data_IF_944737816542
#
_entry.id   IF_944737816542
#
_cell.length_a   1.000
_cell.length_b   1.000
_cell.length_c   1.000
_cell.angle_alpha   90.00
_cell.angle_beta   90.00
_cell.angle_gamma   90.00
#
_symmetry.space_group_name_H-M   'P 1'
#
loop_
_entity.id
_entity.type
_entity.pdbx_description
1 polymer ?
#
# COMPACT_ATOMS: atom_id res chain seq x y z
N UNK A 1 25.15 -7.79 14.06
CA UNK A 1 26.36 -6.06 14.15
C UNK A 1 24.92 -5.08 14.43
N UNK A 2 24.92 -4.20 14.92
CA UNK A 2 23.89 -3.04 14.72
C UNK A 2 24.57 -1.98 13.74
N UNK A 3 24.16 -1.39 12.80
CA UNK A 3 24.56 -0.31 12.09
C UNK A 3 24.14 1.10 13.04
N UNK A 4 25.67 1.35 12.33
CA UNK A 4 26.29 3.06 13.15
C UNK A 4 24.73 3.83 12.75
N UNK A 5 23.80 4.45 13.77
CA UNK A 5 23.28 5.26 13.64
C UNK A 5 23.12 6.85 13.59
N UNK A 6 24.43 6.61 12.93
CA UNK A 6 25.20 8.30 12.30
C UNK A 6 25.76 8.45 10.97
N UNK A 7 25.86 7.59 10.23
CA UNK A 7 26.20 7.62 9.06
C UNK A 7 25.65 8.37 7.92
N UNK A 8 26.57 9.59 7.97
CA UNK A 8 25.55 10.60 7.14
C UNK A 8 25.00 10.13 5.61
N UNK A 9 24.01 10.36 5.17
CA UNK A 9 23.03 9.54 3.71
C UNK A 9 23.05 8.75 3.80
N UNK A 10 22.67 7.72 4.74
CA UNK A 10 22.03 6.44 5.77
C UNK A 10 20.79 7.03 6.14
N UNK A 11 19.66 6.35 5.23
CA UNK A 11 18.35 6.22 6.17
C UNK A 11 18.08 4.48 6.39
N UNK A 12 18.35 4.27 7.68
CA UNK A 12 17.46 2.65 7.30
C UNK A 12 16.36 2.93 7.94
N UNK A 13 15.41 2.03 6.95
CA UNK A 13 14.05 1.53 6.94
C UNK A 13 13.69 0.42 7.86
N UNK A 14 14.24 -0.78 7.50
CA UNK A 14 13.78 -2.05 7.76
C UNK A 14 14.63 -2.65 8.39
N UNK A 15 14.54 -3.76 8.97
CA UNK A 15 15.94 -4.86 9.38
C UNK A 15 14.66 -6.20 8.95
N UNK A 16 15.02 -6.62 7.96
CA UNK A 16 14.20 -8.42 7.82
C UNK A 16 15.69 -9.38 7.38
N UNK A 17 15.05 -10.44 8.31
CA UNK A 17 16.17 -11.29 8.50
C UNK A 17 17.42 -11.21 8.46
N UNK A 18 18.16 -10.31 9.62
CA UNK A 18 19.18 -10.07 9.85
C UNK A 18 19.95 -9.01 8.86
N UNK A 19 19.12 -8.74 7.58
CA UNK A 19 19.80 -7.96 6.99
C UNK A 19 18.73 -6.40 7.15
N UNK A 20 20.03 -5.33 6.66
CA UNK A 20 19.15 -3.75 7.03
C UNK A 20 18.47 -3.45 5.30
N UNK A 21 17.54 -2.68 5.22
CA UNK A 21 17.22 -2.16 4.22
C UNK A 21 17.55 -0.62 4.49
N UNK A 22 17.76 -0.12 3.57
CA UNK A 22 18.49 1.48 4.01
C UNK A 22 18.32 2.30 2.15
N UNK A 23 17.76 3.42 2.45
CA UNK A 23 18.31 4.34 1.57
C UNK A 23 19.50 4.58 1.87
N UNK A 24 20.81 4.62 0.37
CA UNK A 24 21.89 5.21 1.29
C UNK A 24 22.81 5.95 0.13
N UNK A 25 23.48 6.91 0.45
CA UNK A 25 24.03 7.74 -0.74
C UNK A 25 25.45 6.81 -1.06
N UNK A 26 26.19 6.93 -1.89
CA UNK A 26 27.18 6.35 -2.28
C UNK A 26 28.34 6.51 -1.27
N UNK A 27 28.16 7.61 -1.02
CA UNK A 27 29.51 7.89 0.96
C UNK A 27 28.85 6.90 1.56
N UNK A 28 27.90 6.92 1.86
CA UNK A 28 27.06 5.29 3.16
C UNK A 28 27.89 4.22 2.75
N UNK A 29 27.38 4.11 1.61
CA UNK A 29 27.74 2.57 1.25
C UNK A 29 29.23 2.23 1.30
N UNK A 30 30.10 3.15 1.28
CA UNK A 30 31.38 3.20 1.00
C UNK A 30 31.87 3.04 2.84
N UNK A 31 31.45 4.01 3.05
CA UNK A 31 31.47 4.12 4.71
C UNK A 31 31.35 2.54 5.45
N UNK A 32 29.64 2.01 5.57
CA UNK A 32 29.20 0.67 5.79
C UNK A 32 30.34 -0.74 5.25
N UNK A 33 30.72 -0.05 3.74
CA UNK A 33 31.76 -1.29 3.44
C UNK A 33 33.07 -1.58 4.50
N UNK A 34 33.70 -0.18 4.68
CA UNK A 34 34.51 -0.13 5.55
C UNK A 34 34.91 -0.43 7.16
N UNK A 35 33.24 -0.85 7.31
CA UNK A 35 32.94 -1.19 8.39
C UNK A 35 32.61 -2.42 8.56
N UNK A 36 33.10 -3.18 7.13
CA UNK A 36 32.56 -4.67 7.50
C UNK A 36 31.34 -5.20 7.10
N UNK A 37 30.50 -4.14 6.75
CA UNK A 37 28.36 -4.62 6.51
C UNK A 37 28.96 -5.36 4.88
N UNK A 38 28.45 -5.99 4.22
CA UNK A 38 28.12 -6.06 3.37
C UNK A 38 26.74 -5.66 2.73
N UNK A 39 27.12 -4.62 1.35
CA UNK A 39 25.86 -3.76 0.86
C UNK A 39 25.69 -4.63 -0.21
N UNK A 40 24.27 -4.62 -0.86
CA UNK A 40 23.93 -5.12 -2.14
C UNK A 40 23.07 -4.09 -2.54
N UNK A 41 22.99 -3.49 -3.47
CA UNK A 41 21.84 -2.48 -4.24
C UNK A 41 20.76 -3.60 -5.32
N UNK A 42 19.71 -3.01 -4.24
CA UNK A 42 18.63 -3.71 -5.43
C UNK A 42 17.89 -2.28 -6.52
N UNK A 43 18.14 -2.92 -7.31
CA UNK A 43 17.73 -1.79 -8.38
C UNK A 43 16.49 -1.17 -7.76
N UNK A 44 16.03 -0.69 -8.02
CA UNK A 44 14.13 -0.12 -7.78
C UNK A 44 14.00 0.34 -9.14
N UNK A 45 12.83 -0.45 -10.06
CA UNK A 45 12.74 0.46 -11.29
C UNK A 45 11.24 2.04 -10.67
N UNK A 46 12.05 2.90 -11.02
CA UNK A 46 11.34 3.84 -10.81
C UNK A 46 10.43 4.87 -12.27
N UNK A 47 9.18 4.55 -12.48
CA UNK A 47 8.62 5.15 -13.03
C UNK A 47 9.04 6.73 -13.15
N UNK A 48 8.52 7.35 -14.19
CA UNK A 48 9.04 9.08 -14.41
C UNK A 48 8.35 10.05 -13.37
N UNK A 49 9.36 10.47 -12.57
CA UNK A 49 8.97 10.98 -11.16
C UNK A 49 9.47 10.72 -10.17
N UNK A 50 10.23 9.05 -10.24
CA UNK A 50 10.70 8.91 -8.88
C UNK A 50 9.92 7.97 -7.98
N UNK A 51 9.18 7.41 -8.45
CA UNK A 51 7.85 6.33 -7.58
C UNK A 51 7.97 4.89 -8.56
N UNK A 52 7.77 3.89 -7.45
CA UNK A 52 7.72 2.77 -8.24
C UNK A 52 6.86 2.75 -9.38
N UNK A 53 7.07 1.65 -10.61
CA UNK A 53 6.27 1.05 -11.42
C UNK A 53 4.95 -0.04 -10.97
N UNK A 54 3.97 0.34 -11.42
CA UNK A 54 2.84 -0.13 -11.20
C UNK A 54 2.80 -1.71 -10.55
N UNK A 55 4.02 -2.35 -11.75
CA UNK A 55 4.02 -3.65 -11.71
C UNK A 55 5.05 -3.70 -10.73
N UNK A 56 5.90 -3.40 -9.92
CA UNK A 56 6.92 -3.30 -9.16
C UNK A 56 5.93 -3.45 -7.76
N UNK A 57 5.39 -2.41 -7.34
CA UNK A 57 4.27 -2.59 -6.27
C UNK A 57 3.23 -3.34 -5.89
N UNK A 58 2.59 -4.05 -7.18
CA UNK A 58 1.95 -5.49 -7.50
C UNK A 58 2.83 -6.46 -7.21
N UNK A 59 4.30 -6.77 -7.37
CA UNK A 59 5.04 -7.53 -6.59
C UNK A 59 5.41 -7.37 -5.33
N UNK A 60 6.02 -6.31 -4.78
CA UNK A 60 5.77 -6.01 -3.52
C UNK A 60 4.47 -7.29 -2.86
N UNK A 61 3.64 -6.46 -2.99
CA UNK A 61 1.92 -6.76 -2.58
C UNK A 61 2.09 -8.24 -2.63
N UNK A 62 2.37 -9.29 -3.55
CA UNK A 62 2.39 -10.49 -3.35
C UNK A 62 3.24 -11.20 -2.86
N UNK A 63 4.75 -10.53 -2.95
CA UNK A 63 5.65 -10.90 -2.07
C UNK A 63 5.52 -11.00 -0.58
N UNK A 64 4.93 -10.11 -0.56
CA UNK A 64 4.54 -10.01 1.20
C UNK A 64 3.32 -11.00 2.06
N UNK A 65 2.24 -10.78 1.04
CA UNK A 65 1.11 -11.98 1.10
C UNK A 65 1.65 -13.41 0.99
N UNK A 66 3.22 -13.56 0.34
CA UNK A 66 3.76 -14.95 0.67
C UNK A 66 4.74 -15.27 1.64
N UNK A 67 5.13 -13.82 1.56
CA UNK A 67 6.04 -14.19 3.68
C UNK A 67 5.86 -14.02 4.71
N UNK A 68 3.95 -13.39 4.75
CA UNK A 68 3.43 -13.52 6.25
C UNK A 68 2.14 -13.85 5.92
N UNK A 69 1.73 -14.94 5.12
CA UNK A 69 0.51 -16.06 4.81
C UNK A 69 -0.28 -15.90 6.35
N UNK A 70 0.10 -15.73 7.46
CA UNK A 70 -0.53 -16.00 9.15
C UNK A 70 -1.10 -14.81 9.18
N UNK A 71 -0.60 -13.34 8.59
CA UNK A 71 -1.29 -12.53 9.13
C UNK A 71 -1.57 -11.21 8.37
N UNK A 72 -1.36 -12.02 6.73
CA UNK A 72 -1.98 -11.30 5.93
C UNK A 72 -2.80 -11.91 4.86
N UNK A 73 -3.45 -11.15 4.03
CA UNK A 73 -3.90 -11.68 2.77
C UNK A 73 -4.36 -10.42 1.42
N UNK A 74 -3.80 -10.94 0.18
CA UNK A 74 -4.05 -9.73 -0.50
C UNK A 74 -4.98 -10.14 -1.52
N UNK A 75 -5.78 -10.08 -1.86
CA UNK A 75 -7.45 -10.05 -3.22
C UNK A 75 -7.58 -9.00 -4.01
N UNK A 76 -8.31 -9.22 -4.94
CA UNK A 76 -8.94 -8.07 -5.79
C UNK A 76 -10.43 -7.84 -5.65
N UNK A 77 -10.37 -6.57 -5.80
CA UNK A 77 -11.67 -6.07 -5.11
C UNK A 77 -12.24 -5.93 -6.85
N UNK A 78 -11.79 -5.84 -7.64
CA UNK A 78 -12.22 -5.45 -8.94
C UNK A 78 -11.22 -5.09 -9.86
N UNK A 79 -11.26 -4.33 -10.93
CA UNK A 79 -10.31 -3.72 -12.19
C UNK A 79 -10.90 -2.52 -12.49
N UNK A 80 -9.85 -1.77 -13.45
CA UNK A 80 -9.95 -0.52 -13.81
C UNK A 80 -10.47 -0.60 -15.47
N UNK A 81 -10.60 0.57 -15.96
CA UNK A 81 -10.88 0.77 -17.05
C UNK A 81 -9.80 -0.15 -18.11
N UNK A 82 -8.62 -0.14 -18.10
CA UNK A 82 -7.38 -0.61 -18.65
C UNK A 82 -7.54 -2.09 -18.54
N UNK A 83 -8.54 -2.96 -17.31
CA UNK A 83 -8.18 -4.14 -17.01
C UNK A 83 -7.12 -4.59 -16.04
N UNK A 84 -6.62 -3.55 -15.24
CA UNK A 84 -5.45 -3.34 -14.22
C UNK A 84 -6.50 -3.63 -12.81
N UNK A 85 -5.46 -4.67 -12.30
CA UNK A 85 -6.47 -5.26 -10.66
C UNK A 85 -6.30 -4.12 -9.73
N UNK A 86 -7.31 -3.69 -8.92
CA UNK A 86 -7.43 -3.61 -7.64
C UNK A 86 -7.21 -3.96 -6.45
N UNK A 87 -5.85 -4.03 -6.19
CA UNK A 87 -5.74 -4.91 -4.92
C UNK A 87 -5.43 -4.41 -3.55
N UNK A 88 -6.22 -5.08 -2.34
CA UNK A 88 -6.15 -4.64 -1.24
C UNK A 88 -5.28 -6.00 -0.36
N UNK A 89 -4.92 -5.46 0.43
CA UNK A 89 -4.12 -5.91 1.42
C UNK A 89 -4.37 -5.91 2.63
N UNK A 90 -5.08 -7.60 3.06
CA UNK A 90 -5.87 -7.11 4.55
C UNK A 90 -4.54 -8.15 5.40
N UNK A 91 -4.92 -7.33 6.54
CA UNK A 91 -3.55 -7.65 7.65
C UNK A 91 -4.18 -7.59 9.18
N UNK A 92 -4.32 -8.80 9.73
CA UNK A 92 -4.91 -9.20 10.91
C UNK A 92 -4.82 -10.76 11.51
N UNK A 93 -4.55 -10.88 12.35
CA UNK A 93 -3.69 -12.07 13.01
C UNK A 93 -4.55 -13.84 12.44
N UNK A 94 -5.95 -13.20 11.61
CA UNK A 94 -6.58 -14.70 11.38
C UNK A 94 -7.17 -14.07 9.69
N UNK A 95 -6.59 -13.80 9.19
CA UNK A 95 -6.77 -13.58 7.23
C UNK A 95 -7.91 -13.76 6.40
N UNK A 96 -8.12 -15.58 6.98
CA UNK A 96 -8.82 -16.53 6.72
C UNK A 96 -10.23 -16.60 7.81
N UNK A 97 -10.54 -16.28 8.58
CA UNK A 97 -11.91 -16.09 9.31
C UNK A 97 -12.06 -14.51 10.26
N UNK A 98 -13.50 -14.88 9.67
CA UNK A 98 -14.37 -13.41 10.43
C UNK A 98 -14.39 -13.23 11.48
N UNK A 99 -13.60 -12.22 12.09
CA UNK A 99 -13.96 -12.43 14.31
C UNK A 99 -14.69 -11.13 14.52
N UNK A 100 -15.10 -10.81 15.24
CA UNK A 100 -16.04 -9.62 15.78
C UNK A 100 -15.00 -8.72 16.44
N UNK A 101 -14.42 -8.11 15.30
CA UNK A 101 -13.33 -7.26 15.75
C UNK A 101 -13.59 -5.44 14.84
N UNK A 102 -13.10 -4.44 15.26
CA UNK A 102 -12.87 -3.05 14.63
C UNK A 102 -12.27 -3.36 12.96
N UNK A 103 -13.47 -3.10 11.94
CA UNK A 103 -12.25 -2.90 10.39
C UNK A 103 -11.83 -1.69 10.12
N UNK A 104 -10.84 -1.49 9.39
CA UNK A 104 -9.59 -0.29 9.75
C UNK A 104 -10.17 -0.53 8.09
N UNK A 105 -10.19 1.09 7.40
CA UNK A 105 -10.31 1.02 6.28
C UNK A 105 -9.12 2.16 5.29
N UNK A 106 -8.35 1.97 4.75
CA UNK A 106 -7.35 2.57 4.18
C UNK A 106 -7.53 2.77 2.45
N UNK A 107 -7.68 3.85 1.98
CA UNK A 107 -7.75 3.96 0.32
C UNK A 107 -6.72 4.98 -0.10
N UNK A 108 -5.77 4.49 -0.57
CA UNK A 108 -4.77 5.70 -1.24
C UNK A 108 -5.09 5.84 -2.91
N UNK A 109 -4.60 6.94 -3.30
CA UNK A 109 -4.25 6.84 -4.79
C UNK A 109 -5.53 7.33 -5.68
N UNK A 110 -6.54 7.64 -5.35
CA UNK A 110 -7.41 7.82 -5.92
C UNK A 110 -7.58 9.03 -6.82
N UNK A 111 -6.77 9.61 -7.15
CA UNK A 111 -6.09 10.33 -7.88
C UNK A 111 -4.27 10.04 -8.29
N UNK A 112 -4.29 9.59 -9.59
CA UNK A 112 -3.20 8.89 -9.98
C UNK A 112 -1.84 9.85 -9.90
N UNK A 113 -2.35 10.92 -9.87
CA UNK A 113 -0.74 11.81 -9.88
C UNK A 113 -0.27 12.39 -8.26
N UNK A 114 -0.93 11.94 -7.09
CA UNK A 114 -1.30 11.84 -5.97
C UNK A 114 -0.28 11.08 -5.20
N UNK A 115 0.99 10.58 -5.72
CA UNK A 115 1.80 9.42 -5.30
C UNK A 115 2.13 9.39 -3.72
N UNK A 116 1.68 9.87 -3.14
CA UNK A 116 2.77 10.35 -1.49
C UNK A 116 1.49 9.12 -0.86
N UNK A 117 0.04 9.54 -0.94
CA UNK A 117 -0.86 8.39 -0.28
C UNK A 117 -0.13 6.99 -0.56
N UNK A 118 -0.03 6.86 -1.98
CA UNK A 118 0.38 5.19 -2.30
C UNK A 118 1.59 5.11 -1.79
N UNK A 119 2.64 5.68 -1.25
CA UNK A 119 3.99 5.34 -0.93
C UNK A 119 3.96 5.38 0.17
N UNK A 120 2.74 5.99 1.44
CA UNK A 120 2.51 6.00 2.73
C UNK A 120 1.58 4.70 3.35
N UNK A 121 0.73 4.23 2.02
CA UNK A 121 0.02 2.84 2.24
C UNK A 121 0.96 1.65 2.52
N UNK A 122 1.78 1.67 1.13
CA UNK A 122 2.99 0.27 1.06
C UNK A 122 3.64 0.83 2.04
N UNK A 123 4.56 1.72 2.89
CA UNK A 123 5.17 1.90 3.94
C UNK A 123 4.67 1.45 5.24
N UNK A 124 3.07 1.68 5.31
CA UNK A 124 2.69 1.16 6.45
C UNK A 124 2.32 -0.41 6.53
N UNK A 125 2.15 -1.00 5.13
CA UNK A 125 1.91 -2.53 5.37
C UNK A 125 3.20 -3.02 5.19
N UNK A 126 4.50 -2.61 5.33
CA UNK A 126 5.16 -3.20 5.21
C UNK A 126 5.67 -3.00 6.91
N UNK A 127 5.61 -2.06 7.33
CA UNK A 127 5.63 -1.79 9.10
C UNK A 127 4.52 -2.41 9.60
N UNK A 128 3.32 -3.07 9.74
CA UNK A 128 2.97 -3.76 10.56
C UNK A 128 3.22 -5.12 10.13
N UNK A 129 3.36 -5.89 9.07
CA UNK A 129 3.97 -6.61 8.49
C UNK A 129 5.17 -7.22 9.31
N UNK A 130 6.40 -6.32 9.02
CA UNK A 130 7.77 -6.77 9.55
C UNK A 130 8.07 -6.60 10.94
N UNK A 131 6.79 -5.37 11.73
CA UNK A 131 6.64 -5.49 13.29
C UNK A 131 6.17 -6.69 13.93
N UNK A 132 4.92 -6.98 13.86
CA UNK A 132 4.64 -8.25 14.15
C UNK A 132 5.14 -8.93 14.93
N UNK A 133 5.08 -9.27 16.06
CA UNK A 133 5.47 -10.14 16.28
C UNK A 133 6.81 -9.62 17.39
N UNK A 134 7.55 -8.44 17.07
CA UNK A 134 8.44 -7.75 17.90
C UNK A 134 7.96 -6.83 18.37
N UNK A 135 7.41 -5.86 17.61
CA UNK A 135 6.48 -4.48 18.37
C UNK A 135 5.78 -4.89 19.07
N UNK A 136 5.34 -4.97 20.89
CA UNK A 136 4.10 -4.97 21.35
C UNK A 136 2.79 -4.07 20.88
N UNK A 137 2.98 -3.14 20.38
CA UNK A 137 2.12 -1.91 20.11
C UNK A 137 0.92 -2.52 18.23
N UNK A 138 2.48 -2.47 18.16
CA UNK A 138 1.91 -3.28 16.71
C UNK A 138 1.20 -4.68 16.81
N UNK A 139 1.64 -5.77 17.44
CA UNK A 139 1.54 -6.77 17.90
C UNK A 139 -0.01 -6.40 18.26
N UNK A 140 -0.56 -5.86 19.48
CA UNK A 140 -1.74 -5.57 19.74
C UNK A 140 -2.85 -5.12 18.71
N UNK A 141 -2.23 -4.07 17.94
CA UNK A 141 -3.38 -3.93 17.09
C UNK A 141 -3.53 -4.52 15.73
N UNK A 142 -2.58 -5.56 15.62
CA UNK A 142 -2.74 -6.30 14.38
C UNK A 142 -3.66 -7.66 14.72
N UNK A 143 -3.65 -7.99 16.31
CA UNK A 143 -4.51 -8.99 17.06
C UNK A 143 -5.73 -8.70 17.27
N UNK A 144 -6.14 -7.52 17.33
CA UNK A 144 -7.32 -6.55 18.10
C UNK A 144 -8.15 -5.95 16.65
N UNK A 145 -7.71 -5.91 15.24
CA UNK A 145 -8.20 -4.79 13.89
C UNK A 145 -8.06 -5.53 13.07
N UNK A 146 -9.11 -5.14 12.36
CA UNK A 146 -8.89 -6.32 11.32
C UNK A 146 -8.73 -5.18 9.75
N UNK A 147 -7.68 -4.96 9.41
CA UNK A 147 -7.02 -3.92 8.77
C UNK A 147 -6.90 -4.17 7.30
N UNK A 148 -7.57 -3.43 6.42
CA UNK A 148 -7.85 -3.22 4.90
C UNK A 148 -7.01 -2.33 4.20
N UNK A 149 -5.45 -1.98 3.55
CA UNK A 149 -5.12 -1.36 2.62
C UNK A 149 -5.43 -1.57 1.48
N UNK A 150 -6.05 -0.09 0.46
CA UNK A 150 -5.81 -0.43 -0.80
C UNK A 150 -5.02 1.04 -1.17
N UNK A 151 -3.97 0.03 -1.96
CA UNK A 151 -2.59 1.43 -2.23
C UNK A 151 -2.53 2.38 -3.28
N UNK A 152 -3.57 1.85 -4.67
CA UNK A 152 -3.87 2.18 -5.65
C UNK A 152 -5.58 1.75 -5.91
N UNK A 153 -6.00 3.17 -5.80
CA UNK A 153 -7.50 3.09 -6.20
C UNK A 153 -7.87 3.24 -7.71
N UNK A 154 -6.66 3.85 -8.35
CA UNK A 154 -6.64 4.69 -9.65
C UNK A 154 -5.30 3.87 -10.75
N UNK A 155 -5.47 2.47 -10.83
CA UNK A 155 -4.00 2.35 -11.50
C UNK A 155 -4.09 2.70 -13.01
N UNK A 156 -4.63 3.19 -13.56
CA UNK A 156 -4.94 3.63 -15.01
C UNK A 156 -4.33 5.05 -14.45
N UNK A 157 -4.91 6.01 -13.78
CA UNK A 157 -4.77 7.07 -13.53
C UNK A 157 -2.89 7.00 -12.98
N UNK A 158 -2.54 6.31 -12.32
CA UNK A 158 -1.01 5.98 -11.54
C UNK A 158 -0.01 5.79 -12.89
N UNK A 159 -0.64 4.76 -13.36
CA UNK A 159 0.85 4.44 -14.87
C UNK A 159 0.52 5.58 -15.75
N UNK A 160 -0.41 6.70 -15.77
CA UNK A 160 -0.39 7.88 -16.69
C UNK A 160 -0.15 8.97 -16.05
N UNK A 161 0.36 9.14 -14.74
CA UNK A 161 0.88 10.48 -14.21
C UNK A 161 -0.07 11.03 -14.47
N UNK A 162 -1.77 11.01 -13.64
CA UNK A 162 -2.78 11.73 -13.96
C UNK A 162 -3.47 11.78 -12.93
N UNK A 163 -4.52 12.65 -12.31
CA UNK A 163 -5.25 12.63 -12.02
C UNK A 163 -6.31 11.95 -11.83
N UNK A 164 -7.12 12.29 -12.88
CA UNK A 164 -8.13 11.36 -13.96
C UNK A 164 -8.44 9.81 -14.01
N UNK A 165 -9.10 9.04 -14.12
CA UNK A 165 -8.87 7.70 -14.63
C UNK A 165 -9.11 7.45 -16.31
N UNK A 166 -8.45 6.66 -16.54
CA UNK A 166 -8.53 6.16 -18.32
C UNK A 166 -9.64 7.28 -19.09
N UNK A 167 -10.91 6.80 -18.25
CA UNK A 167 -12.04 7.72 -18.69
C UNK A 167 -12.15 8.82 -18.64
N UNK A 168 -11.33 9.81 -18.25
CA UNK A 168 -10.96 11.15 -17.95
C UNK A 168 -11.71 11.45 -16.72
N UNK A 169 -12.41 10.53 -16.10
CA UNK A 169 -13.46 10.84 -14.72
C UNK A 169 -12.31 11.30 -13.86
N UNK A 170 -13.18 12.76 -12.65
CA UNK A 170 -12.50 12.26 -11.41
C UNK A 170 -13.42 11.21 -10.00
N UNK A 171 -12.46 10.41 -9.93
CA UNK A 171 -13.40 9.38 -8.72
C UNK A 171 -13.78 9.84 -7.80
N UNK A 172 -13.02 11.33 -7.03
CA UNK A 172 -13.62 11.95 -6.34
C UNK A 172 -14.76 12.74 -6.50
N UNK A 173 -15.26 12.73 -7.77
CA UNK A 173 -17.00 13.13 -7.97
C UNK A 173 -17.87 12.03 -8.55
N UNK A 174 -17.39 11.06 -8.74
CA UNK A 174 -18.39 9.47 -8.97
C UNK A 174 -18.44 9.12 -8.20
N UNK A 175 -18.29 9.29 -7.02
CA UNK A 175 -19.56 8.59 -5.89
C UNK A 175 -20.84 9.14 -5.41
N UNK A 176 -21.60 8.11 -5.21
CA UNK A 176 -22.77 8.71 -5.03
C UNK A 176 -22.76 9.79 -3.86
N UNK A 177 -23.61 10.77 -3.83
CA UNK A 177 -23.71 12.31 -3.14
C UNK A 177 -25.17 12.69 -2.94
N UNK A 178 -25.38 13.14 -1.79
CA UNK A 178 -26.82 14.03 -1.50
C UNK A 178 -27.18 15.19 -1.95
N UNK A 179 -25.96 15.83 -2.92
CA UNK A 179 -25.87 16.84 -3.23
C UNK A 179 -26.32 16.54 -4.97
N UNK A 180 -25.67 15.35 -5.38
CA UNK A 180 -26.18 15.19 -6.33
C UNK A 180 -27.17 14.47 -7.06
N UNK A 181 -28.19 15.22 -7.47
CA UNK A 181 -29.56 14.31 -7.47
C UNK A 181 -29.31 13.03 -8.54
N UNK A 182 -29.93 12.25 -8.37
CA UNK A 182 -30.31 10.93 -9.17
C UNK A 182 -30.39 10.99 -10.82
N UNK A 183 -29.83 11.14 -11.44
CA UNK A 183 -30.09 10.95 -13.29
C UNK A 183 -29.39 12.44 -13.80
N UNK A 184 -28.51 13.03 -13.02
CA UNK A 184 -27.99 14.06 -13.57
C UNK A 184 -26.02 13.80 -13.15
N UNK A 185 -25.66 11.89 -12.22
CA UNK A 185 -24.21 12.00 -12.30
C UNK A 185 -23.39 11.00 -13.60
N UNK A 186 -22.44 11.60 -13.62
CA UNK A 186 -21.86 10.58 -14.71
C UNK A 186 -22.08 9.69 -14.21
N UNK A 187 -21.86 8.00 -15.44
CA UNK A 187 -21.67 6.66 -15.39
C UNK A 187 -20.71 6.39 -14.35
N UNK A 188 -21.24 5.40 -12.90
CA UNK A 188 -20.49 5.35 -12.06
C UNK A 188 -19.00 4.25 -12.83
N UNK A 189 -17.41 4.68 -12.28
CA UNK A 189 -16.67 4.01 -13.16
C UNK A 189 -16.22 2.59 -12.50
N UNK A 190 -15.72 1.55 -13.35
CA UNK A 190 -15.39 0.66 -12.60
C UNK A 190 -14.52 0.76 -11.11
N UNK A 191 -13.63 1.54 -11.13
CA UNK A 191 -12.63 1.67 -9.98
C UNK A 191 -13.48 2.08 -8.62
N UNK A 192 -14.58 3.06 -8.75
CA UNK A 192 -15.25 3.48 -7.50
C UNK A 192 -16.75 2.42 -7.44
N UNK A 193 -17.10 1.53 -8.50
CA UNK A 193 -17.92 0.54 -8.26
C UNK A 193 -17.27 -0.85 -7.78
N UNK A 194 -15.96 -0.86 -7.86
CA UNK A 194 -15.25 -2.01 -7.02
C UNK A 194 -15.01 -1.59 -5.73
N UNK A 195 -14.68 -0.25 -5.24
CA UNK A 195 -15.03 0.21 -3.96
C UNK A 195 -15.84 0.40 -3.04
N UNK A 196 -17.61 0.46 -4.21
CA UNK A 196 -18.45 0.47 -3.10
C UNK A 196 -18.82 -0.95 -2.57
N UNK A 197 -18.83 -2.14 -4.05
CA UNK A 197 -19.12 -3.02 -3.55
C UNK A 197 -18.55 -3.94 -2.30
N UNK A 198 -16.90 -3.70 -2.51
CA UNK A 198 -15.90 -3.77 -1.55
C UNK A 198 -16.57 -3.49 0.07
N UNK A 199 -17.26 -2.16 -0.01
CA UNK A 199 -17.42 -1.25 1.32
C UNK A 199 -18.71 -2.33 1.88
N UNK A 200 -19.81 -2.28 1.29
CA UNK A 200 -21.45 -2.30 1.50
C UNK A 200 -21.39 -3.70 2.44
N UNK A 201 -20.76 -4.71 1.67
CA UNK A 201 -20.97 -6.10 2.46
C UNK A 201 -20.46 -6.01 4.06
N UNK A 202 -19.40 -5.39 4.28
CA UNK A 202 -18.48 -5.22 5.57
C UNK A 202 -19.16 -4.30 6.53
N UNK A 203 -19.13 -4.45 7.50
CA UNK A 203 -19.55 -3.43 9.07
C UNK A 203 -18.34 -3.01 9.40
N UNK A 204 -18.07 -1.86 8.56
CA UNK A 204 -16.90 -1.32 8.86
C UNK A 204 -16.91 -0.05 9.80
N UNK A 205 -16.23 0.01 10.75
CA UNK A 205 -16.42 1.06 11.71
C UNK A 205 -15.62 2.28 11.27
N UNK A 206 -14.51 2.43 10.96
CA UNK A 206 -13.43 3.56 10.17
C UNK A 206 -13.10 3.32 8.64
N UNK A 207 -13.08 4.61 8.04
CA UNK A 207 -12.49 4.46 7.00
C UNK A 207 -11.51 5.71 6.87
N UNK A 208 -10.80 6.11 6.66
CA UNK A 208 -9.49 7.18 5.76
C UNK A 208 -9.36 7.02 4.23
N UNK A 209 -9.64 8.10 3.24
CA UNK A 209 -9.55 8.34 2.11
C UNK A 209 -8.34 9.63 1.89
#
# INVERSE_FOLDING_TARGET
>A
RSVPVDIAGLNVVNRIDGCYHADASDAAIAELTALGFSCESVPQQLRAGGYPALDDIEADLQTWAQQFPNICRLYQIGTSILARPILVMQITDNPLVEEFEPEFKYVANMHGDETIGQEMAMRFIEHLLTSYGIDPDITTLVDGTDIHVLPIMNPDGYVANNRYNDGGYDLNRNFPSPTHPAGNEPPLQPETMAVMDWTVPRNRLLSIY
#
